data_IF_274137764514
#
_entry.id   IF_274137764514
#
_cell.length_a   1.000
_cell.length_b   1.000
_cell.length_c   1.000
_cell.angle_alpha   90.00
_cell.angle_beta   90.00
_cell.angle_gamma   90.00
#
_symmetry.space_group_name_H-M   'P 1'
#
loop_
_entity.id
_entity.type
_entity.pdbx_description
1 polymer ?
#
# COMPACT_ATOMS: atom_id res chain seq x y z
N UNK A 1 -38.67 -8.21 9.97
CA UNK A 1 -37.43 -7.99 11.40
C UNK A 1 -37.11 -6.26 11.52
N UNK A 2 -37.28 -5.86 12.94
CA UNK A 2 -36.51 -4.56 13.12
C UNK A 2 -35.45 -4.56 13.50
N UNK A 3 -34.59 -3.43 13.65
CA UNK A 3 -32.98 -3.76 13.83
C UNK A 3 -32.88 -3.21 14.99
N UNK A 4 -32.16 -3.93 16.02
CA UNK A 4 -32.03 -4.04 17.34
C UNK A 4 -30.17 -3.72 17.19
N UNK A 5 -29.92 -2.53 17.69
CA UNK A 5 -28.36 -2.25 18.05
C UNK A 5 -27.80 -3.23 18.80
N UNK A 6 -26.61 -3.77 18.48
CA UNK A 6 -25.72 -4.79 19.16
C UNK A 6 -24.95 -3.92 20.29
N UNK A 7 -25.05 -2.67 20.68
CA UNK A 7 -24.24 -1.84 21.53
C UNK A 7 -25.37 -1.84 22.90
N UNK A 8 -26.46 -1.32 22.57
CA UNK A 8 -27.55 -1.51 23.73
C UNK A 8 -28.93 -2.37 23.49
N UNK A 9 -29.23 -3.44 22.85
CA UNK A 9 -29.87 -4.61 22.66
C UNK A 9 -31.21 -3.90 22.75
N UNK A 10 -31.78 -2.42 22.34
CA UNK A 10 -32.39 -1.64 22.16
C UNK A 10 -32.99 -2.09 20.65
N UNK A 11 -34.21 -1.89 20.40
CA UNK A 11 -34.54 -1.92 18.82
C UNK A 11 -34.50 -0.53 18.63
N UNK A 12 -33.73 -0.34 17.31
CA UNK A 12 -33.59 0.97 16.65
C UNK A 12 -35.08 1.69 15.72
N UNK A 13 -35.03 2.41 15.82
CA UNK A 13 -36.13 3.38 14.86
C UNK A 13 -35.76 3.83 13.30
N UNK A 14 -34.63 4.13 13.22
CA UNK A 14 -33.75 3.82 11.63
C UNK A 14 -31.98 3.45 12.04
N UNK A 15 -31.78 3.20 10.93
CA UNK A 15 -30.02 3.10 10.68
C UNK A 15 -29.52 4.03 9.60
N UNK A 16 -28.72 4.87 10.41
CA UNK A 16 -28.32 6.05 9.98
C UNK A 16 -26.88 6.28 9.47
N UNK A 17 -26.28 5.19 9.21
CA UNK A 17 -24.62 4.91 9.22
C UNK A 17 -24.84 3.56 8.96
N UNK A 18 -23.64 3.12 8.15
CA UNK A 18 -22.59 1.91 8.24
C UNK A 18 -21.11 1.88 7.89
N UNK A 19 -21.03 0.91 7.94
CA UNK A 19 -19.44 0.85 7.45
C UNK A 19 -19.41 0.98 5.75
N UNK A 20 -20.47 0.79 5.31
CA UNK A 20 -20.09 0.60 3.60
C UNK A 20 -21.12 1.74 3.28
N UNK A 21 -21.36 2.56 4.18
CA UNK A 21 -22.57 3.89 3.42
C UNK A 21 -22.72 4.46 2.36
N UNK A 22 -21.75 4.83 2.03
CA UNK A 22 -21.63 5.55 0.33
C UNK A 22 -20.95 4.62 -0.72
N UNK A 23 -20.74 3.27 -0.79
CA UNK A 23 -21.15 2.58 -1.52
C UNK A 23 -21.82 2.99 -2.86
N UNK A 24 -21.08 2.60 -4.18
CA UNK A 24 -21.37 2.87 -5.16
C UNK A 24 -22.09 3.90 -5.35
N UNK A 25 -21.47 5.22 -5.09
CA UNK A 25 -21.97 6.70 -4.66
C UNK A 25 -23.24 7.26 -4.21
N UNK A 26 -23.59 6.52 -2.95
CA UNK A 26 -24.90 6.42 -2.23
C UNK A 26 -24.75 7.74 -1.67
N UNK A 27 -24.12 8.88 -1.90
CA UNK A 27 -24.27 10.22 -1.67
C UNK A 27 -24.59 10.93 -0.31
N UNK A 28 -24.43 9.67 0.66
CA UNK A 28 -24.77 10.64 1.87
C UNK A 28 -23.73 11.95 2.65
N UNK A 29 -24.73 12.77 3.50
CA UNK A 29 -24.04 13.84 3.98
C UNK A 29 -23.37 13.62 4.69
N UNK A 30 -23.04 12.38 5.34
CA UNK A 30 -22.11 11.93 6.18
C UNK A 30 -20.47 11.65 6.28
N UNK A 31 -20.55 11.07 5.21
CA UNK A 31 -18.89 10.39 4.80
C UNK A 31 -18.21 11.34 2.87
N UNK A 32 -19.32 10.98 2.13
CA UNK A 32 -19.52 11.72 0.71
C UNK A 32 -19.05 12.92 1.17
N UNK A 33 -19.36 14.05 1.47
CA UNK A 33 -19.49 15.67 1.53
C UNK A 33 -18.49 15.67 2.33
N UNK A 34 -17.71 15.58 3.21
CA UNK A 34 -16.41 15.24 4.16
C UNK A 34 -15.17 14.60 3.34
N UNK A 35 -14.88 14.10 2.42
CA UNK A 35 -13.78 13.61 1.97
C UNK A 35 -13.00 14.29 1.98
N UNK A 36 -11.57 13.78 3.04
CA UNK A 36 -10.74 14.75 2.84
C UNK A 36 -9.32 15.40 1.81
N UNK A 37 -9.84 14.69 1.08
CA UNK A 37 -8.98 14.43 -0.47
C UNK A 37 -9.72 15.25 -1.57
N UNK A 38 -10.98 15.69 -0.70
CA UNK A 38 -11.40 17.28 -1.59
C UNK A 38 -11.10 18.15 -0.45
N UNK A 39 -10.33 18.70 0.42
CA UNK A 39 -9.95 20.08 1.48
C UNK A 39 -8.96 20.92 0.15
N UNK A 40 -9.43 21.80 -0.05
CA UNK A 40 -8.84 22.88 -0.96
C UNK A 40 -9.27 23.23 -2.22
N UNK A 41 -10.14 22.33 -2.79
CA UNK A 41 -11.07 21.95 -3.79
C UNK A 41 -11.90 23.37 -4.14
N UNK A 42 -11.26 24.13 -5.15
CA UNK A 42 -12.41 25.26 -5.81
C UNK A 42 -14.04 25.13 -5.94
N UNK A 43 -15.06 26.01 -5.56
CA UNK A 43 -16.07 25.72 -6.07
C UNK A 43 -16.13 24.87 -7.35
N UNK A 44 -15.65 25.26 -8.41
CA UNK A 44 -15.79 24.64 -9.89
C UNK A 44 -15.65 23.80 -10.00
N UNK A 45 -14.12 22.86 -9.13
CA UNK A 45 -13.81 21.93 -9.10
C UNK A 45 -14.63 21.16 -8.31
N UNK A 46 -15.08 21.56 -7.09
CA UNK A 46 -16.76 20.60 -6.69
C UNK A 46 -17.64 20.36 -7.35
N UNK A 47 -17.86 21.31 -8.25
CA UNK A 47 -19.20 21.24 -8.99
C UNK A 47 -18.93 19.98 -10.10
N UNK A 48 -17.53 20.02 -11.13
CA UNK A 48 -17.06 19.23 -11.80
C UNK A 48 -16.83 17.81 -11.15
N UNK A 49 -16.56 17.59 -10.04
CA UNK A 49 -16.70 16.72 -9.14
C UNK A 49 -17.90 15.98 -8.84
N UNK A 50 -19.08 16.80 -8.38
CA UNK A 50 -20.36 16.67 -8.24
C UNK A 50 -20.91 15.91 -9.79
N UNK A 51 -20.99 16.75 -10.61
CA UNK A 51 -20.94 16.06 -12.30
C UNK A 51 -20.59 14.74 -12.24
N UNK A 52 -18.93 14.76 -12.29
CA UNK A 52 -17.87 13.84 -12.54
C UNK A 52 -18.66 12.73 -11.84
N UNK A 53 -18.67 12.23 -10.32
CA UNK A 53 -19.78 11.61 -9.36
C UNK A 53 -20.68 11.05 -9.76
N UNK A 54 -21.45 11.55 -10.68
CA UNK A 54 -22.42 10.49 -11.75
C UNK A 54 -22.29 9.63 -12.59
N UNK A 55 -21.12 9.61 -12.36
CA UNK A 55 -20.68 8.58 -13.81
C UNK A 55 -19.21 7.91 -13.31
N UNK A 56 -18.22 8.35 -12.55
CA UNK A 56 -17.04 7.64 -12.61
C UNK A 56 -16.41 7.81 -10.96
N UNK A 57 -16.11 6.24 -10.45
CA UNK A 57 -16.01 6.26 -8.73
C UNK A 57 -15.05 4.88 -8.92
N UNK A 58 -14.05 4.95 -7.51
CA UNK A 58 -13.14 4.02 -7.61
C UNK A 58 -12.95 3.09 -6.68
N UNK A 59 -12.79 1.73 -6.38
CA UNK A 59 -12.80 1.47 -4.94
C UNK A 59 -11.89 1.26 -4.31
N UNK A 60 -11.49 1.34 -3.11
CA UNK A 60 -10.00 1.73 -2.20
C UNK A 60 -9.81 1.00 -1.14
N UNK A 61 -9.83 -0.87 -1.14
CA UNK A 61 -10.13 -1.28 -0.06
C UNK A 61 -8.70 -1.05 0.93
N UNK A 62 -8.91 -0.98 2.24
CA UNK A 62 -7.77 -0.75 2.86
C UNK A 62 -7.57 -1.56 4.12
N UNK A 63 -6.69 -2.05 4.29
CA UNK A 63 -6.26 -2.75 5.84
C UNK A 63 -5.26 -2.14 6.66
N UNK A 64 -4.67 -2.82 7.68
CA UNK A 64 -3.57 -2.32 8.10
C UNK A 64 -2.14 -2.31 7.41
N UNK A 65 -1.56 -1.21 7.49
CA UNK A 65 -0.48 -0.51 6.29
C UNK A 65 0.75 -1.52 6.90
N UNK A 66 1.09 -2.07 7.90
CA UNK A 66 2.15 -2.80 9.00
C UNK A 66 3.63 -1.78 8.50
N UNK A 67 3.42 -0.60 9.30
CA UNK A 67 4.35 0.35 8.24
C UNK A 67 5.68 0.21 9.03
N UNK A 68 6.47 0.98 8.29
CA UNK A 68 8.43 0.83 9.12
C UNK A 68 8.35 2.30 10.59
N UNK A 69 7.21 3.22 10.53
CA UNK A 69 7.20 4.21 11.38
C UNK A 69 5.71 4.29 11.85
N UNK A 70 5.37 3.19 12.70
CA UNK A 70 4.00 3.08 12.81
C UNK A 70 3.34 4.24 14.21
N UNK A 71 3.03 4.94 13.89
CA UNK A 71 2.29 5.59 14.73
C UNK A 71 1.38 5.17 15.62
N UNK A 72 0.92 3.82 15.88
CA UNK A 72 0.22 2.86 16.80
C UNK A 72 1.37 2.45 17.67
N UNK A 73 2.59 2.41 17.56
CA UNK A 73 3.59 1.34 18.18
C UNK A 73 3.95 2.78 19.20
N UNK A 74 4.00 4.47 18.49
CA UNK A 74 4.68 5.09 19.33
C UNK A 74 3.87 6.06 19.98
N UNK A 75 2.82 5.87 19.61
CA UNK A 75 1.52 6.29 20.70
C UNK A 75 1.29 5.46 21.69
N UNK A 76 1.31 4.43 21.76
CA UNK A 76 0.99 3.39 22.71
C UNK A 76 1.95 3.56 24.34
N UNK A 77 1.21 4.20 25.45
CA UNK A 77 1.72 4.20 26.25
C UNK A 77 2.49 2.91 27.35
N UNK A 78 1.44 2.00 27.17
CA UNK A 78 2.20 0.83 27.36
C UNK A 78 3.07 -0.09 27.10
N UNK A 79 3.43 0.17 25.65
CA UNK A 79 4.27 -0.55 24.61
C UNK A 79 3.51 -2.07 24.75
N UNK A 80 2.39 -2.09 24.71
CA UNK A 80 2.04 -3.44 24.05
C UNK A 80 1.37 -3.58 22.66
N UNK A 81 1.88 -2.44 21.91
CA UNK A 81 2.03 -2.81 20.15
C UNK A 81 3.22 -2.51 19.72
N UNK A 82 3.92 -3.53 19.02
CA UNK A 82 5.34 -3.70 18.14
C UNK A 82 5.03 -4.58 16.74
N UNK A 83 6.46 -4.22 16.51
CA UNK A 83 6.25 -4.35 15.06
C UNK A 83 7.96 -5.99 14.83
N UNK A 84 7.50 -6.96 14.43
CA UNK A 84 7.68 -7.81 14.54
C UNK A 84 9.55 -7.95 13.33
N UNK A 85 10.26 -8.30 13.92
CA UNK A 85 11.87 -8.71 13.34
C UNK A 85 11.63 -9.22 12.10
N UNK A 86 11.01 -10.91 11.97
CA UNK A 86 11.13 -11.57 11.33
C UNK A 86 10.42 -11.59 9.50
N UNK A 87 9.30 -10.52 9.67
CA UNK A 87 8.46 -10.16 8.99
C UNK A 87 7.62 -8.73 9.17
N UNK A 88 8.31 -7.89 9.54
CA UNK A 88 7.55 -6.38 9.51
C UNK A 88 6.20 -6.54 10.19
N UNK A 89 5.54 -7.61 10.34
CA UNK A 89 4.19 -7.30 10.63
C UNK A 89 3.74 -6.66 12.43
N UNK A 90 2.94 -6.26 12.13
CA UNK A 90 2.68 -5.18 13.43
C UNK A 90 1.20 -5.53 14.71
N UNK A 91 1.83 -5.81 15.89
CA UNK A 91 1.01 -6.60 16.42
C UNK A 91 0.24 -5.71 17.68
N UNK A 92 -0.45 -6.09 18.31
CA UNK A 92 -1.00 -5.58 19.67
C UNK A 92 -1.15 -6.96 20.51
N UNK A 93 -0.31 -6.99 21.40
CA UNK A 93 -0.04 -7.86 22.63
C UNK A 93 -1.25 -7.70 23.43
N UNK A 94 -2.23 -8.64 23.32
CA UNK A 94 -3.36 -8.77 23.85
C UNK A 94 -3.13 -9.12 25.87
N UNK A 95 -1.80 -9.71 26.27
CA UNK A 95 -1.80 -9.70 27.23
C UNK A 95 -1.14 -8.38 27.66
N UNK A 96 -0.17 -7.62 27.31
CA UNK A 96 0.21 -6.54 27.81
C UNK A 96 -0.88 -5.21 27.33
N UNK A 97 -1.83 -5.23 26.95
CA UNK A 97 -2.91 -4.43 26.16
C UNK A 97 -3.26 -3.62 27.39
N UNK A 98 -3.70 -2.12 28.32
CA UNK A 98 -4.24 -2.01 29.34
C UNK A 98 -5.39 -1.26 28.75
N UNK A 99 -5.78 -1.15 27.29
CA UNK A 99 -6.78 -0.25 27.16
C UNK A 99 -6.77 1.24 26.85
N UNK A 100 -5.89 1.84 27.05
CA UNK A 100 -5.00 3.50 26.61
C UNK A 100 -5.58 3.71 25.59
N UNK A 101 -6.29 2.77 24.34
CA UNK A 101 -6.67 3.61 23.58
C UNK A 101 -6.27 4.78 22.59
N UNK A 102 -5.03 5.25 22.87
CA UNK A 102 -4.03 5.98 22.38
C UNK A 102 -3.95 5.68 20.63
N UNK A 103 -3.43 4.51 20.90
CA UNK A 103 -3.16 3.67 19.58
C UNK A 103 -4.35 3.50 18.47
N UNK A 104 -5.60 4.08 18.87
CA UNK A 104 -6.52 4.42 17.76
C UNK A 104 -6.28 5.58 17.50
N UNK A 105 -6.70 6.64 18.09
CA UNK A 105 -5.79 7.93 18.04
C UNK A 105 -4.64 8.66 16.67
N UNK A 106 -3.42 7.27 17.55
CA UNK A 106 -2.12 7.47 16.88
C UNK A 106 -2.10 6.46 15.55
N UNK A 107 -3.01 5.52 15.25
CA UNK A 107 -3.43 4.86 13.61
C UNK A 107 -3.90 6.27 12.90
N UNK A 108 -3.20 7.37 11.79
CA UNK A 108 -3.83 7.59 11.40
C UNK A 108 -4.82 7.37 9.76
N UNK A 109 -4.55 6.12 9.39
CA UNK A 109 -5.40 5.47 8.76
C UNK A 109 -6.75 4.85 9.69
N UNK A 110 -6.62 4.95 10.48
CA UNK A 110 -7.56 4.32 11.68
C UNK A 110 -7.99 2.55 11.54
N UNK A 111 -6.89 1.80 11.45
CA UNK A 111 -6.81 0.22 11.25
C UNK A 111 -6.63 -0.12 12.66
N UNK A 112 -6.42 0.65 14.07
CA UNK A 112 -6.71 0.07 14.94
C UNK A 112 -8.08 0.01 15.35
N UNK A 113 -8.65 -1.14 16.29
CA UNK A 113 -10.45 -0.81 16.72
C UNK A 113 -10.04 -1.61 18.27
N UNK A 114 -10.86 -0.35 18.43
CA UNK A 114 -11.22 -0.96 20.29
C UNK A 114 -12.72 -2.14 20.27
N UNK A 115 -12.11 -2.97 21.31
CA UNK A 115 -13.10 -4.34 21.20
C UNK A 115 -13.85 -3.51 22.89
N UNK A 116 -14.82 -3.16 22.90
CA UNK A 116 -15.70 -2.95 23.91
C UNK A 116 -16.18 -3.78 24.84
N UNK A 117 -16.17 -5.36 24.64
CA UNK A 117 -16.14 -6.31 25.41
C UNK A 117 -15.19 -6.63 25.98
N UNK A 118 -13.61 -6.59 25.36
CA UNK A 118 -12.66 -7.35 26.36
C UNK A 118 -12.05 -6.36 26.37
N UNK A 119 -12.07 -4.82 26.30
CA UNK A 119 -11.45 -3.55 26.97
C UNK A 119 -10.09 -3.38 25.91
N UNK A 120 -9.73 -3.99 25.08
CA UNK A 120 -8.47 -4.39 24.52
C UNK A 120 -8.67 -3.91 23.30
N UNK A 121 -7.44 -3.41 22.35
CA UNK A 121 -7.28 -2.69 21.11
C UNK A 121 -7.58 -4.32 19.66
N UNK A 122 -7.27 -4.10 19.19
CA UNK A 122 -7.06 -5.47 18.54
C UNK A 122 -7.04 -4.58 16.44
N UNK A 123 -6.19 -5.29 15.83
CA UNK A 123 -6.03 -4.61 14.05
C UNK A 123 -5.83 -5.53 13.50
N UNK A 124 -5.60 -5.81 11.76
CA UNK A 124 -5.34 -6.64 11.32
C UNK A 124 -3.92 -7.27 11.91
N UNK A 125 -4.04 -8.39 11.74
CA UNK A 125 -2.40 -9.18 12.07
C UNK A 125 -2.15 -9.69 11.36
N UNK A 126 -2.20 -9.42 9.63
CA UNK A 126 -1.59 -9.78 8.10
C UNK A 126 -2.00 -11.00 8.25
N UNK A 127 -2.88 -11.91 8.75
CA UNK A 127 -3.35 -13.10 9.19
C UNK A 127 -1.81 -13.90 9.14
N UNK A 128 -0.49 -13.36 10.05
CA UNK A 128 0.19 -13.69 10.84
C UNK A 128 0.81 -15.82 11.01
N UNK A 129 -0.45 -16.11 11.07
CA UNK A 129 -0.28 -17.98 11.35
C UNK A 129 -0.44 -18.69 9.68
N UNK A 130 -1.13 -17.84 9.05
CA UNK A 130 -0.85 -17.86 7.57
C UNK A 130 0.29 -17.94 7.00
N UNK A 131 0.63 -16.86 6.78
CA UNK A 131 2.37 -15.94 6.80
C UNK A 131 3.37 -17.04 6.84
N UNK A 132 2.94 -17.64 8.41
CA UNK A 132 4.31 -18.40 9.00
C UNK A 132 4.26 -19.94 8.60
N UNK A 133 3.25 -20.43 7.77
CA UNK A 133 2.73 -21.90 6.77
C UNK A 133 3.16 -21.50 5.27
N UNK A 134 3.53 -20.14 5.20
CA UNK A 134 3.85 -20.08 3.72
C UNK A 134 2.26 -19.56 2.81
N UNK A 135 1.45 -19.19 3.40
CA UNK A 135 0.30 -18.97 2.60
C UNK A 135 -0.03 -17.79 2.70
N UNK A 136 -0.52 -16.92 1.44
CA UNK A 136 -1.28 -15.86 1.66
C UNK A 136 -2.70 -15.03 2.90
N UNK A 137 -2.15 -14.24 3.21
CA UNK A 137 -3.54 -13.46 4.06
C UNK A 137 -4.71 -13.53 3.69
N UNK A 138 -5.81 -14.16 4.25
CA UNK A 138 -7.13 -14.46 3.54
C UNK A 138 -7.85 -13.42 2.34
N UNK A 139 -7.56 -11.93 3.20
CA UNK A 139 -8.06 -11.23 2.28
C UNK A 139 -7.41 -10.91 0.45
N UNK A 140 -6.41 -11.53 0.58
CA UNK A 140 -5.21 -11.76 -0.25
C UNK A 140 -5.69 -12.73 -1.17
N UNK A 141 -5.81 -13.74 -1.06
CA UNK A 141 -6.20 -14.91 -1.45
C UNK A 141 -7.78 -15.15 -1.78
N UNK A 142 -8.61 -14.79 -1.44
CA UNK A 142 -9.92 -14.63 -1.56
C UNK A 142 -10.07 -13.37 -2.91
N UNK A 143 -9.28 -12.99 -3.02
CA UNK A 143 -9.70 -11.49 -4.23
C UNK A 143 -9.95 -12.05 -5.78
N UNK A 144 -11.45 -12.02 -5.54
CA UNK A 144 -11.96 -12.14 -7.15
C UNK A 144 -11.19 -11.24 -8.03
N UNK A 145 -11.12 -10.40 -7.50
CA UNK A 145 -10.59 -9.00 -8.74
C UNK A 145 -8.78 -9.30 -8.98
N UNK A 146 -8.30 -10.41 -8.07
CA UNK A 146 -6.78 -10.59 -8.45
C UNK A 146 -6.14 -9.37 -8.32
N UNK A 147 -6.44 -8.86 -7.66
CA UNK A 147 -5.76 -6.95 -7.38
C UNK A 147 -4.32 -7.22 -6.62
N UNK A 148 -4.34 -8.20 -5.49
CA UNK A 148 -3.46 -8.28 -4.56
C UNK A 148 -2.40 -8.75 -4.73
N UNK A 149 -1.07 -8.74 -4.16
CA UNK A 149 -0.18 -9.08 -4.45
C UNK A 149 1.18 -8.77 -2.89
N UNK A 150 1.46 -10.03 -2.48
CA UNK A 150 2.34 -10.28 -1.41
C UNK A 150 3.74 -10.46 -2.06
N UNK A 151 4.61 -9.80 -1.45
CA UNK A 151 6.04 -9.99 -1.96
C UNK A 151 7.01 -9.56 -0.20
N UNK A 152 8.13 -9.76 -0.14
CA UNK A 152 8.75 -9.31 0.78
C UNK A 152 9.83 -8.10 0.01
N UNK A 153 10.04 -7.17 1.24
CA UNK A 153 11.18 -6.00 0.65
C UNK A 153 12.12 -6.14 1.53
N UNK A 154 13.11 -6.42 1.06
CA UNK A 154 14.27 -6.05 1.81
C UNK A 154 14.90 -4.25 2.15
N UNK A 155 14.23 -3.84 3.54
CA UNK A 155 14.62 -2.13 4.21
C UNK A 155 15.75 -2.22 5.52
N UNK A 156 16.16 -0.68 5.06
CA UNK A 156 17.26 -0.17 6.09
C UNK A 156 16.47 0.50 7.21
N UNK A 157 16.46 -0.27 8.33
CA UNK A 157 15.64 -0.03 9.43
C UNK A 157 16.83 1.32 9.83
N UNK A 158 17.51 2.19 10.06
CA UNK A 158 18.17 2.95 10.31
C UNK A 158 17.99 4.57 9.45
N UNK A 159 17.97 4.50 8.07
CA UNK A 159 17.04 5.26 7.43
C UNK A 159 15.66 5.29 7.51
N UNK A 160 14.93 4.67 8.74
CA UNK A 160 13.35 5.21 8.84
C UNK A 160 13.44 6.62 9.25
N UNK A 161 13.95 7.00 10.16
CA UNK A 161 13.58 8.55 11.18
C UNK A 161 14.32 9.76 9.77
N UNK A 162 14.89 9.02 9.11
CA UNK A 162 15.63 10.17 8.02
C UNK A 162 14.15 10.35 6.91
N UNK A 163 14.07 8.91 6.41
CA UNK A 163 12.90 9.16 5.23
C UNK A 163 11.45 9.61 5.71
N UNK A 164 11.75 9.50 7.03
CA UNK A 164 10.04 10.12 7.74
C UNK A 164 9.99 11.53 8.12
N UNK A 165 10.80 12.31 7.93
CA UNK A 165 11.65 13.41 7.96
C UNK A 165 11.33 13.89 6.41
N UNK A 166 11.68 13.26 5.37
CA UNK A 166 11.96 14.31 4.58
C UNK A 166 10.51 14.89 4.09
N UNK A 167 11.37 15.96 3.14
CA UNK A 167 9.83 17.06 2.82
C UNK A 167 8.68 16.38 1.68
N UNK A 168 7.32 16.58 2.21
CA UNK A 168 6.45 16.23 2.00
C UNK A 168 6.54 15.80 0.57
N UNK A 169 6.86 16.52 -0.54
CA UNK A 169 7.32 16.18 -2.26
C UNK A 169 8.04 15.15 -2.12
N UNK A 170 8.71 14.54 -1.47
CA UNK A 170 10.09 13.57 -1.26
C UNK A 170 9.44 12.50 -0.74
N UNK A 171 8.66 12.46 -0.05
CA UNK A 171 8.39 11.49 0.85
C UNK A 171 7.99 10.17 0.38
N UNK A 172 7.43 10.21 -1.18
CA UNK A 172 7.20 8.85 -2.33
C UNK A 172 8.51 7.71 -2.03
N UNK A 173 9.22 8.90 -2.72
CA UNK A 173 10.85 8.77 -3.16
C UNK A 173 12.10 8.39 -2.10
N UNK A 174 12.07 9.09 -0.90
CA UNK A 174 12.55 8.87 0.62
C UNK A 174 12.15 7.26 0.93
N UNK A 175 10.70 7.02 1.06
CA UNK A 175 10.35 5.54 1.68
C UNK A 175 10.94 4.50 0.40
N UNK A 176 11.02 4.84 -1.06
CA UNK A 176 11.47 3.98 -1.63
C UNK A 176 13.37 3.80 -1.63
N UNK A 177 13.92 4.60 -1.15
CA UNK A 177 14.97 4.46 -1.08
C UNK A 177 15.65 4.02 0.41
N UNK A 178 14.79 3.99 1.04
CA UNK A 178 14.66 2.94 2.33
C UNK A 178 14.70 1.64 1.76
N UNK A 179 13.84 1.10 0.64
CA UNK A 179 13.59 -0.10 0.12
C UNK A 179 14.64 -0.45 -0.51
N UNK A 180 15.82 -1.57 -0.29
CA UNK A 180 17.02 -1.89 -0.98
C UNK A 180 16.64 -2.58 -1.85
N UNK A 181 18.04 -2.98 -2.80
CA UNK A 181 17.76 -3.56 -4.25
C UNK A 181 18.23 -5.33 -3.64
N UNK A 182 17.24 -6.24 -3.68
CA UNK A 182 17.81 -7.80 -3.54
C UNK A 182 18.89 -8.10 -4.15
N UNK A 183 18.75 -7.97 -5.39
CA UNK A 183 19.93 -8.45 -6.25
C UNK A 183 21.16 -7.49 -6.16
N UNK A 184 21.44 -6.30 -5.21
CA UNK A 184 22.91 -5.80 -5.01
C UNK A 184 23.79 -6.48 -3.96
N UNK A 185 24.61 -6.94 -4.88
CA UNK A 185 25.86 -7.84 -3.82
C UNK A 185 25.99 -7.48 -2.01
N UNK A 186 25.88 -6.21 -2.37
CA UNK A 186 26.48 -5.49 -0.84
C UNK A 186 24.94 -5.27 0.11
N UNK A 187 23.92 -5.37 -0.90
CA UNK A 187 22.65 -5.45 0.06
C UNK A 187 22.43 -6.99 0.86
N UNK A 188 22.29 -7.82 -0.30
CA UNK A 188 22.66 -9.28 -0.04
C UNK A 188 23.74 -9.90 1.12
N UNK A 189 24.58 -9.22 1.44
CA UNK A 189 26.07 -9.20 2.01
C UNK A 189 25.53 -8.97 3.48
N UNK A 190 25.10 -7.73 3.60
CA UNK A 190 24.48 -6.59 4.92
C UNK A 190 23.29 -7.78 5.12
N UNK A 191 22.19 -8.23 4.19
CA UNK A 191 20.98 -8.95 4.89
C UNK A 191 21.51 -10.26 5.55
N UNK A 192 22.29 -11.29 5.06
CA UNK A 192 22.91 -12.02 6.15
C UNK A 192 23.67 -11.78 6.54
N UNK A 193 24.39 -10.76 7.03
CA UNK A 193 25.46 -9.97 8.72
C UNK A 193 23.90 -10.45 9.16
N UNK A 194 22.80 -9.44 8.74
CA UNK A 194 21.77 -9.05 9.83
C UNK A 194 21.03 -10.20 9.91
N UNK A 195 21.03 -11.48 10.17
CA UNK A 195 20.67 -12.89 10.06
C UNK A 195 19.44 -13.29 9.21
N UNK A 196 19.02 -12.35 8.37
CA UNK A 196 17.95 -12.56 6.80
C UNK A 196 18.72 -14.03 6.18
N UNK A 197 17.98 -15.25 6.15
CA UNK A 197 18.32 -16.57 5.98
C UNK A 197 18.14 -16.22 4.18
N UNK A 198 18.90 -17.33 3.37
CA UNK A 198 19.43 -16.91 1.78
C UNK A 198 17.16 -17.41 1.29
N UNK A 199 16.75 -18.51 1.83
CA UNK A 199 15.36 -18.37 1.62
C UNK A 199 13.98 -17.13 1.71
N UNK A 200 14.65 -15.97 2.25
CA UNK A 200 13.76 -14.91 2.59
C UNK A 200 14.39 -13.76 1.11
N UNK A 201 15.92 -13.66 0.94
CA UNK A 201 16.77 -13.00 0.34
C UNK A 201 15.83 -13.41 -1.49
N UNK A 202 16.37 -14.58 -1.43
CA UNK A 202 15.24 -15.27 -2.82
C UNK A 202 13.77 -15.20 -3.22
N UNK A 203 13.03 -15.02 -1.68
CA UNK A 203 11.87 -14.48 -2.34
C UNK A 203 11.77 -12.89 -2.58
N UNK A 204 12.56 -12.27 -1.85
CA UNK A 204 13.01 -10.55 -2.05
C UNK A 204 13.28 -10.30 -3.31
N UNK A 205 13.90 -11.26 -3.74
CA UNK A 205 14.18 -11.00 -5.51
C UNK A 205 12.99 -11.56 -6.54
N UNK A 206 12.29 -12.28 -5.96
CA UNK A 206 11.01 -13.21 -6.69
C UNK A 206 9.52 -11.86 -6.47
N UNK A 207 10.16 -11.00 -5.59
CA UNK A 207 9.13 -10.13 -4.67
C UNK A 207 8.62 -9.19 -5.82
N UNK A 208 6.67 -9.62 -6.21
CA UNK A 208 5.95 -8.74 -7.45
C UNK A 208 5.91 -7.66 -6.48
N UNK A 209 5.63 -7.28 -5.19
CA UNK A 209 5.73 -6.04 -4.68
C UNK A 209 7.16 -4.96 -4.57
N UNK A 210 8.13 -5.90 -4.87
CA UNK A 210 9.65 -5.04 -5.07
C UNK A 210 9.64 -4.45 -6.80
N UNK A 211 9.06 -5.47 -7.70
CA UNK A 211 8.63 -5.06 -9.01
C UNK A 211 7.91 -3.60 -9.06
N UNK A 212 6.78 -3.76 -8.53
CA UNK A 212 5.60 -2.78 -8.58
C UNK A 212 5.92 -1.21 -7.82
N UNK A 213 6.81 -1.20 -6.77
CA UNK A 213 7.35 -0.29 -5.99
C UNK A 213 8.54 0.44 -6.54
N UNK A 214 9.82 -0.74 -6.68
CA UNK A 214 10.77 0.04 -6.72
C UNK A 214 11.36 -0.04 -8.55
N UNK A 215 10.92 -1.10 -9.09
CA UNK A 215 11.49 -1.09 -10.65
C UNK A 215 10.65 -0.41 -11.14
N UNK A 216 9.59 -0.62 -11.43
CA UNK A 216 8.25 -0.14 -12.25
C UNK A 216 7.78 1.12 -11.71
N UNK A 217 7.91 1.19 -10.79
CA UNK A 217 7.45 2.50 -9.93
C UNK A 217 5.90 3.04 -10.21
N UNK A 218 5.00 2.28 -10.92
CA UNK A 218 4.34 2.04 -10.28
C UNK A 218 2.97 2.09 -9.28
N UNK A 219 3.34 0.76 -8.08
CA UNK A 219 3.04 1.46 -6.42
C UNK A 219 3.23 2.23 -5.31
N UNK A 220 2.13 3.07 -5.32
CA UNK A 220 2.63 5.09 -4.63
C UNK A 220 2.29 4.35 -2.79
N UNK A 221 2.79 4.94 -2.07
CA UNK A 221 2.18 4.75 -0.72
C UNK A 221 0.84 5.54 -0.32
N UNK A 222 -0.12 4.87 0.43
CA UNK A 222 -1.05 5.77 0.90
C UNK A 222 -1.30 6.90 1.83
N UNK A 223 -1.14 7.72 1.74
CA UNK A 223 -1.06 9.33 2.14
C UNK A 223 0.25 9.15 3.22
N UNK A 224 1.31 9.34 2.42
CA UNK A 224 2.77 9.44 2.26
C UNK A 224 2.97 10.27 3.59
N UNK A 225 2.38 11.21 3.62
CA UNK A 225 2.18 12.62 4.37
C UNK A 225 2.34 12.47 5.96
N UNK A 226 1.84 11.39 6.04
CA UNK A 226 1.37 10.64 7.59
C UNK A 226 2.75 10.23 8.35
N UNK A 227 4.07 10.32 7.27
CA UNK A 227 5.16 9.77 7.85
C UNK A 227 4.75 8.57 8.66
N UNK A 228 4.32 7.83 8.43
CA UNK A 228 4.89 6.54 8.97
C UNK A 228 5.36 5.50 7.99
N UNK A 229 5.69 5.48 7.04
CA UNK A 229 6.14 4.81 5.73
C UNK A 229 5.02 3.33 5.58
N UNK A 230 4.02 3.59 5.22
CA UNK A 230 2.99 2.60 5.11
C UNK A 230 3.33 1.28 3.99
N UNK A 231 3.61 0.08 4.36
CA UNK A 231 3.96 -1.00 3.37
C UNK A 231 3.13 -1.90 2.79
N UNK A 232 2.04 -0.87 2.74
CA UNK A 232 0.51 -1.43 1.52
C UNK A 232 0.91 -0.41 0.45
N UNK A 233 0.68 -0.90 -0.57
CA UNK A 233 0.90 0.22 -1.73
C UNK A 233 -0.23 -0.06 -2.97
N UNK A 234 -0.74 1.00 -3.82
CA UNK A 234 -1.60 1.19 -4.99
C UNK A 234 -1.34 1.36 -5.99
N UNK A 235 -1.47 0.94 -6.83
CA UNK A 235 -1.45 1.41 -8.25
C UNK A 235 -2.68 1.85 -8.81
N UNK A 236 -2.72 3.48 -8.83
CA UNK A 236 -3.76 4.32 -8.94
C UNK A 236 -4.79 3.76 -10.38
N UNK A 237 -5.79 3.91 -10.41
CA UNK A 237 -6.56 3.18 -11.27
C UNK A 237 -6.53 3.90 -12.53
N UNK A 238 -6.56 4.01 -13.60
CA UNK A 238 -7.53 4.28 -14.86
C UNK A 238 -8.92 4.45 -14.62
N UNK A 239 -9.10 5.95 -14.95
CA UNK A 239 -10.60 6.16 -15.16
C UNK A 239 -10.80 5.98 -16.04
N UNK A 240 -11.97 6.04 -17.00
CA UNK A 240 -13.30 6.43 -18.08
C UNK A 240 -12.27 7.38 -18.80
N UNK A 241 -12.19 7.95 -19.98
CA UNK A 241 -11.88 9.32 -20.82
C UNK A 241 -13.09 10.07 -20.79
N UNK A 242 -13.18 10.85 -20.43
CA UNK A 242 -14.11 12.06 -19.97
C UNK A 242 -13.65 12.79 -21.30
N UNK A 243 -15.27 12.73 -21.67
CA UNK A 243 -15.57 13.52 -22.93
C UNK A 243 -15.66 15.05 -23.03
N UNK A 244 -15.16 15.91 -23.24
CA UNK A 244 -14.93 17.34 -23.23
C UNK A 244 -15.96 17.89 -24.02
N UNK A 245 -17.09 18.75 -23.33
CA UNK A 245 -18.29 19.42 -24.21
C UNK A 245 -17.00 21.04 -24.59
N UNK A 246 -16.72 21.15 -25.99
CA UNK A 246 -16.92 22.12 -26.62
C UNK A 246 -18.11 22.61 -27.69
N UNK A 247 -18.32 23.87 -26.76
CA UNK A 247 -19.48 24.28 -28.05
C UNK A 247 -20.94 23.55 -28.68
N UNK A 248 -21.14 22.31 -27.37
CA UNK A 248 -22.70 21.94 -27.35
C UNK A 248 -22.45 20.80 -28.58
N UNK A 249 -21.27 20.51 -29.43
CA UNK A 249 -21.19 19.56 -30.00
C UNK A 249 -20.72 17.86 -29.48
N UNK A 250 -21.19 16.71 -29.44
CA UNK A 250 -21.09 15.78 -28.67
C UNK A 250 -19.82 15.58 -29.78
N UNK A 251 -18.12 15.53 -29.35
CA UNK A 251 -17.10 15.48 -29.77
C UNK A 251 -16.76 14.16 -29.01
N UNK A 252 -17.95 12.74 -29.92
CA UNK A 252 -17.26 11.73 -29.76
C UNK A 252 -15.90 10.98 -29.82
N UNK A 253 -15.24 11.38 -29.35
CA UNK A 253 -13.49 11.32 -29.12
C UNK A 253 -13.65 9.57 -29.19
N UNK A 254 -14.68 8.76 -28.75
CA UNK A 254 -14.76 7.60 -29.76
C UNK A 254 -14.78 7.21 -31.40
N UNK A 255 -15.25 8.00 -32.02
CA UNK A 255 -15.41 8.41 -33.45
C UNK A 255 -14.28 8.71 -34.42
N UNK A 256 -13.42 8.83 -33.98
CA UNK A 256 -12.01 9.38 -34.75
C UNK A 256 -10.86 8.39 -33.79
N UNK A 257 -10.31 7.54 -34.33
CA UNK A 257 -9.39 6.10 -34.39
C UNK A 257 -8.65 6.87 -34.35
N UNK A 258 -7.85 7.62 -33.32
CA UNK A 258 -6.54 7.68 -32.52
C UNK A 258 -6.16 7.51 -31.38
N UNK A 259 -4.61 6.99 -30.38
CA UNK A 259 -4.81 6.85 -29.07
C UNK A 259 -4.29 8.16 -28.23
N UNK A 260 -3.90 9.18 -28.98
CA UNK A 260 -3.70 10.73 -28.87
C UNK A 260 -4.58 11.62 -28.04
N UNK A 261 -5.62 11.11 -27.98
CA UNK A 261 -6.97 11.30 -26.98
C UNK A 261 -6.72 10.65 -25.41
N UNK A 262 -6.37 9.16 -25.68
CA UNK A 262 -6.51 8.71 -24.81
C UNK A 262 -5.32 9.23 -22.86
N UNK A 263 -4.17 9.90 -23.62
CA UNK A 263 -3.31 10.58 -23.10
C UNK A 263 -3.71 12.05 -22.45
N UNK A 264 -4.21 12.50 -23.76
CA UNK A 264 -4.25 13.92 -23.44
C UNK A 264 -6.10 13.79 -22.68
N UNK A 265 -6.70 13.20 -22.39
CA UNK A 265 -8.17 12.97 -21.46
C UNK A 265 -7.91 12.34 -20.28
N UNK A 266 -6.93 11.77 -19.88
CA UNK A 266 -6.45 11.45 -18.17
C UNK A 266 -5.60 12.42 -17.98
N UNK A 267 -4.85 13.24 -19.23
CA UNK A 267 -4.28 14.52 -18.38
C UNK A 267 -5.26 15.64 -18.03
N UNK A 268 -6.60 15.43 -18.96
CA UNK A 268 -7.24 16.53 -19.02
C UNK A 268 -8.31 16.50 -17.83
N UNK A 269 -8.62 15.51 -17.03
CA UNK A 269 -9.55 15.81 -16.20
C UNK A 269 -8.29 15.64 -14.70
N UNK A 270 -8.62 17.02 -14.67
CA UNK A 270 -7.53 18.34 -13.79
C UNK A 270 -8.16 17.64 -11.92
N UNK A 271 -9.19 17.15 -11.71
CA UNK A 271 -9.98 16.82 -10.23
C UNK A 271 -9.10 15.20 -10.10
N UNK A 272 -9.09 14.47 -11.27
CA UNK A 272 -8.60 13.07 -10.95
C UNK A 272 -7.26 13.03 -10.38
N UNK A 273 -6.18 13.92 -11.31
CA UNK A 273 -5.04 14.35 -10.69
C UNK A 273 -4.62 14.52 -9.56
N UNK A 274 -4.52 15.66 -8.93
CA UNK A 274 -5.22 16.69 -7.88
C UNK A 274 -5.62 15.39 -6.45
N UNK A 275 -7.28 14.85 -6.69
CA UNK A 275 -7.45 13.49 -6.16
C UNK A 275 -6.44 12.75 -5.45
N UNK A 276 -5.55 11.93 -6.59
CA UNK A 276 -4.64 10.64 -6.49
C UNK A 276 -3.69 11.54 -5.85
N UNK A 277 -3.25 12.23 -6.14
CA UNK A 277 -2.10 13.05 -6.14
C UNK A 277 -1.99 13.03 -4.27
N UNK A 278 -3.23 13.80 -3.96
CA UNK A 278 -3.65 14.11 -2.88
C UNK A 278 -3.47 12.57 -1.55
N UNK A 279 -4.33 11.42 -2.41
CA UNK A 279 -4.24 10.16 -1.66
C UNK A 279 -2.95 9.44 -1.65
N UNK A 280 -2.28 9.24 -2.70
CA UNK A 280 -0.40 8.39 -2.72
C UNK A 280 0.54 9.32 -2.95
N UNK A 281 0.57 10.47 -2.99
CA UNK A 281 1.55 11.22 -3.03
C UNK A 281 2.38 12.47 -1.98
N UNK A 282 0.98 12.81 -1.40
CA UNK A 282 1.26 14.03 -0.42
C UNK A 282 1.08 15.47 -1.71
N UNK A 283 0.24 15.25 -2.39
CA UNK A 283 -0.23 16.03 -3.57
C UNK A 283 0.93 16.16 -4.54
N UNK A 284 1.62 15.49 -5.10
CA UNK A 284 2.98 15.61 -5.57
C UNK A 284 2.41 15.16 -6.99
N UNK A 285 1.71 15.63 -8.18
CA UNK A 285 0.98 15.39 -9.30
C UNK A 285 1.87 14.89 -10.40
N UNK A 286 2.98 15.16 -10.47
CA UNK A 286 4.12 14.53 -10.97
C UNK A 286 4.20 13.21 -11.22
N UNK A 287 4.42 12.66 -10.21
CA UNK A 287 4.28 11.05 -9.61
C UNK A 287 3.25 10.58 -10.36
N UNK A 288 1.82 11.28 -10.15
CA UNK A 288 0.68 10.13 -10.49
C UNK A 288 0.90 10.03 -12.59
N UNK A 289 1.34 11.50 -13.18
CA UNK A 289 1.46 11.45 -13.90
C UNK A 289 2.26 10.66 -14.84
N UNK A 290 3.52 10.28 -13.91
CA UNK A 290 4.27 9.34 -14.83
C UNK A 290 3.55 8.25 -14.76
N UNK A 291 3.26 7.55 -13.51
CA UNK A 291 2.42 6.56 -13.52
C UNK A 291 1.29 6.18 -14.07
N UNK A 292 0.54 7.04 -14.79
CA UNK A 292 -0.60 7.16 -15.74
C UNK A 292 0.15 6.95 -17.25
N UNK A 293 0.97 7.51 -17.59
CA UNK A 293 2.03 7.70 -19.24
C UNK A 293 2.50 5.85 -19.09
N UNK A 294 2.99 5.53 -18.25
CA UNK A 294 3.34 4.18 -18.06
C UNK A 294 2.24 3.45 -17.97
N UNK A 295 1.00 3.55 -17.71
CA UNK A 295 0.33 2.38 -17.70
C UNK A 295 -0.66 2.52 -19.01
N UNK A 296 -0.60 3.61 -19.36
CA UNK A 296 -1.26 3.96 -20.75
C UNK A 296 -0.02 3.44 -21.90
N UNK A 297 1.19 3.74 -21.61
CA UNK A 297 1.90 2.94 -22.46
C UNK A 297 1.84 1.24 -22.78
N UNK A 298 1.59 1.20 -21.38
CA UNK A 298 1.24 -0.44 -21.51
C UNK A 298 0.34 -0.88 -22.32
N UNK A 299 -1.00 -0.23 -22.49
CA UNK A 299 -1.98 -0.44 -23.38
C UNK A 299 -1.60 -0.57 -24.73
N UNK A 300 -1.36 0.99 -25.00
CA UNK A 300 -0.79 1.34 -26.20
C UNK A 300 0.20 -0.03 -26.95
N UNK A 301 1.62 -0.39 -26.20
CA UNK A 301 1.89 -1.17 -27.07
C UNK A 301 1.29 -2.66 -27.12
N UNK A 302 0.94 -3.00 -25.58
CA UNK A 302 0.13 -4.17 -25.94
C UNK A 302 -1.29 -4.39 -26.95
N UNK A 303 -1.47 -3.31 -27.27
CA UNK A 303 -2.81 -3.60 -28.03
C UNK A 303 -2.06 -2.99 -30.10
N UNK A 304 -1.00 -2.25 -30.01
CA UNK A 304 -0.04 -2.62 -30.85
C UNK A 304 0.30 -3.77 -31.56
N UNK A 305 0.97 -4.98 -30.18
CA UNK A 305 1.48 -5.89 -30.37
C UNK A 305 0.45 -7.16 -30.71
N UNK A 306 -0.92 -6.97 -30.31
CA UNK A 306 -2.27 -8.06 -30.34
C UNK A 306 -3.07 -7.79 -31.32
N UNK A 307 -3.22 -6.42 -31.84
CA UNK A 307 -3.92 -6.11 -32.94
C UNK A 307 -3.47 -5.32 -33.83
N UNK A 308 -2.67 -4.61 -33.81
CA UNK A 308 -1.73 -4.25 -34.98
C UNK A 308 -2.56 -2.69 -35.89
N UNK A 309 -3.19 -2.42 -34.85
CA UNK A 309 -4.08 -1.00 -34.84
C UNK A 309 -3.52 0.25 -35.21
N UNK A 310 -2.45 0.05 -34.31
CA UNK A 310 -1.70 1.42 -33.61
C UNK A 310 -0.28 1.34 -34.94
N UNK A 311 -0.23 2.67 -35.18
CA UNK A 311 1.35 3.16 -35.90
C UNK A 311 2.29 2.89 -35.04
N UNK A 312 3.64 2.24 -35.54
CA UNK A 312 4.76 2.68 -34.71
C UNK A 312 5.46 3.94 -34.34
N UNK A 313 4.83 5.24 -34.65
CA UNK A 313 4.99 6.53 -34.40
C UNK A 313 4.85 5.88 -32.69
N UNK A 314 3.41 5.98 -32.95
CA UNK A 314 2.60 6.24 -31.25
C UNK A 314 3.12 5.01 -30.86
N UNK A 315 3.38 4.27 -30.87
CA UNK A 315 4.10 3.23 -29.88
C UNK A 315 5.47 3.47 -29.29
N UNK A 316 6.55 4.04 -30.07
CA UNK A 316 7.69 5.10 -29.66
C UNK A 316 7.78 6.43 -28.69
N UNK A 317 6.41 6.94 -29.00
CA UNK A 317 6.21 8.01 -28.58
C UNK A 317 5.17 7.98 -27.06
N UNK A 318 4.50 6.81 -26.77
CA UNK A 318 4.32 6.20 -25.72
C UNK A 318 5.00 5.18 -24.78
N UNK A 319 6.08 4.90 -25.35
CA UNK A 319 7.32 4.32 -24.69
C UNK A 319 8.69 5.44 -23.62
N UNK A 320 8.13 6.94 -24.36
CA UNK A 320 9.02 7.79 -24.72
C UNK A 320 8.86 8.40 -22.65
N UNK A 321 7.49 8.60 -23.50
CA UNK A 321 6.43 9.42 -22.17
C UNK A 321 6.43 8.62 -20.93
N UNK A 322 6.29 7.25 -21.41
CA UNK A 322 5.97 6.13 -20.24
C UNK A 322 7.49 6.06 -19.52
N UNK A 323 8.47 6.69 -19.90
CA UNK A 323 9.72 6.31 -19.34
C UNK A 323 9.95 4.80 -19.44
N UNK A 324 10.14 3.86 -20.37
CA UNK A 324 9.87 2.57 -20.15
C UNK A 324 10.33 1.86 -21.21
N UNK A 325 10.18 0.76 -21.49
CA UNK A 325 11.02 -0.61 -22.96
C UNK A 325 9.52 -1.92 -22.67
N UNK A 326 9.83 -1.71 -23.77
CA UNK A 326 9.10 -3.24 -24.70
C UNK A 326 9.52 -4.41 -23.88
N UNK A 327 10.23 -4.79 -22.49
CA UNK A 327 10.76 -6.04 -21.78
C UNK A 327 10.20 -5.56 -20.35
N UNK A 328 10.20 -3.99 -19.91
CA UNK A 328 9.38 -3.78 -19.05
C UNK A 328 8.06 -3.75 -19.05
N UNK A 329 7.77 -3.46 -19.91
CA UNK A 329 5.61 -3.63 -20.08
C UNK A 329 5.33 -4.73 -20.72
N UNK A 330 6.03 -5.42 -20.96
CA UNK A 330 5.43 -6.71 -21.29
C UNK A 330 5.45 -7.82 -19.71
N UNK A 331 6.41 -7.46 -19.04
CA UNK A 331 6.38 -7.95 -17.71
C UNK A 331 5.38 -6.85 -17.04
N UNK A 332 5.00 -5.86 -16.81
CA UNK A 332 3.81 -5.34 -16.41
C UNK A 332 2.64 -6.05 -16.79
N UNK A 333 2.63 -5.80 -17.73
CA UNK A 333 1.69 -6.77 -18.53
C UNK A 333 1.09 -8.34 -17.75
N UNK A 334 2.18 -8.96 -18.26
CA UNK A 334 1.99 -10.37 -17.87
C UNK A 334 1.75 -10.83 -16.07
N UNK A 335 2.18 -9.71 -15.57
CA UNK A 335 1.91 -9.55 -14.23
C UNK A 335 0.48 -9.33 -13.74
N UNK A 336 -0.21 -8.19 -14.47
CA UNK A 336 -1.41 -7.47 -14.08
C UNK A 336 -2.22 -8.19 -14.87
N UNK A 337 -1.81 -8.52 -15.94
CA UNK A 337 -3.35 -9.34 -16.91
C UNK A 337 -3.27 -10.67 -16.44
N UNK A 338 -2.46 -11.44 -16.41
CA UNK A 338 -2.38 -13.38 -16.57
C UNK A 338 -1.38 -13.67 -15.47
N UNK A 339 -1.47 -13.11 -14.09
CA UNK A 339 -0.60 -13.49 -13.15
C UNK A 339 -0.93 -14.82 -12.94
N UNK A 340 0.17 -15.64 -12.28
CA UNK A 340 -0.27 -16.90 -11.77
C UNK A 340 -0.41 -16.79 -10.14
N UNK A 341 -0.81 -17.71 -9.41
CA UNK A 341 -0.97 -17.55 -7.86
C UNK A 341 0.26 -17.28 -7.48
N UNK A 342 1.95 -18.26 -7.82
CA UNK A 342 2.64 -18.01 -7.35
C UNK A 342 3.54 -16.35 -7.39
N UNK A 343 3.40 -16.24 -8.51
CA UNK A 343 3.84 -14.92 -9.64
C UNK A 343 2.95 -13.73 -8.20
N UNK A 344 1.89 -14.25 -7.80
CA UNK A 344 1.39 -12.86 -7.03
C UNK A 344 1.94 -12.55 -5.49
N UNK A 345 1.74 -14.13 -5.07
CA UNK A 345 2.32 -14.37 -3.48
C UNK A 345 3.56 -15.07 -3.24
N UNK A 346 4.16 -14.28 -2.93
CA UNK A 346 5.97 -14.63 -2.86
C UNK A 346 6.13 -14.44 -1.47
N UNK A 347 5.37 -15.91 -0.40
CA UNK A 347 5.47 -15.59 0.77
C UNK A 347 6.69 -16.48 0.95
N UNK A 348 7.83 -16.22 1.78
CA UNK A 348 9.15 -17.05 2.18
C UNK A 348 8.88 -18.00 2.88
N UNK A 349 9.75 -18.66 3.85
CA UNK A 349 9.50 -19.78 4.87
C UNK A 349 9.65 -18.86 6.23
N UNK A 350 8.94 -19.06 6.92
CA UNK A 350 8.77 -18.15 8.08
C UNK A 350 10.07 -18.37 8.91
N UNK A 351 10.54 -19.61 8.96
CA UNK A 351 11.69 -20.00 9.60
C UNK A 351 11.63 -19.85 11.43
N UNK A 352 10.64 -20.64 11.73
CA UNK A 352 9.87 -20.07 13.32
C UNK A 352 10.31 -21.02 14.22
N UNK A 353 11.63 -22.28 13.32
CA UNK A 353 12.04 -22.79 14.19
C UNK A 353 13.72 -22.52 14.97
N UNK A 354 14.08 -21.56 14.17
CA UNK A 354 15.45 -20.66 14.21
C UNK A 354 15.11 -19.67 14.92
N UNK A 355 13.86 -18.52 14.67
CA UNK A 355 13.37 -17.71 15.70
C UNK A 355 12.99 -17.94 16.77
N UNK A 356 12.68 -19.10 17.20
CA UNK A 356 12.33 -19.72 18.33
C UNK A 356 13.30 -20.57 19.19
N UNK A 357 14.68 -20.51 18.67
CA UNK A 357 15.72 -21.04 18.94
C UNK A 357 16.62 -19.75 19.62
N UNK A 358 16.60 -18.51 19.16
CA UNK A 358 17.33 -17.58 19.48
C UNK A 358 16.47 -16.59 20.52
N UNK A 359 15.70 -17.23 20.58
CA UNK A 359 14.97 -16.73 22.21
C UNK A 359 14.79 -17.30 23.16
N UNK A 360 15.76 -19.06 23.06
CA UNK A 360 15.98 -19.60 24.23
C UNK A 360 17.75 -19.42 24.14
N UNK A 361 18.72 -19.01 25.27
CA UNK A 361 19.38 -19.32 25.29
C UNK A 361 20.11 -20.43 24.96
N UNK A 362 21.07 -20.30 24.47
CA UNK A 362 22.13 -21.59 23.95
C UNK A 362 22.75 -21.41 25.31
N UNK A 363 22.96 -22.84 26.41
CA UNK A 363 24.08 -22.90 27.12
C UNK A 363 25.59 -23.21 26.50
N UNK A 364 26.41 -22.08 26.78
CA UNK A 364 28.03 -21.98 26.78
C UNK A 364 27.93 -23.34 27.06
N UNK A 365 28.89 -24.40 26.32
CA UNK A 365 28.90 -25.84 26.31
C UNK A 365 30.56 -25.64 27.29
N UNK A 366 30.96 -24.46 27.20
CA UNK A 366 32.33 -24.39 28.14
C UNK A 366 32.08 -23.62 29.53
N UNK A 367 31.27 -22.86 29.40
CA UNK A 367 31.18 -22.40 31.32
C UNK A 367 29.95 -22.60 31.83
N UNK A 368 28.71 -23.23 31.23
CA UNK A 368 27.41 -23.59 31.81
C UNK A 368 26.87 -22.10 32.69
N UNK A 369 27.74 -21.24 32.85
CA UNK A 369 27.53 -19.96 33.66
C UNK A 369 26.31 -18.74 32.94
N UNK A 370 26.67 -18.55 31.86
CA UNK A 370 26.13 -17.08 31.12
C UNK A 370 25.13 -17.47 29.69
N UNK A 371 23.65 -17.38 29.68
CA UNK A 371 22.69 -17.19 28.41
C UNK A 371 23.42 -15.91 27.78
N UNK A 372 23.86 -16.83 26.44
CA UNK A 372 24.58 -16.15 25.11
C UNK A 372 23.59 -15.88 24.22
N UNK A 373 23.11 -14.82 24.16
CA UNK A 373 21.75 -14.75 23.10
C UNK A 373 22.35 -14.45 21.57
N UNK A 374 21.16 -15.91 20.87
CA UNK A 374 21.95 -15.78 19.86
C UNK A 374 20.86 -14.37 18.84
N UNK A 375 21.65 -13.65 18.14
CA UNK A 375 20.87 -12.37 17.83
C UNK A 375 20.87 -11.14 18.00
N UNK A 376 21.66 -10.41 18.40
CA UNK A 376 22.18 -8.80 18.66
C UNK A 376 21.75 -8.01 17.29
N UNK A 377 21.16 -8.44 16.34
CA UNK A 377 21.08 -7.84 15.08
C UNK A 377 19.52 -8.35 14.53
N UNK A 378 19.21 -7.49 13.80
CA UNK A 378 17.90 -7.63 13.02
C UNK A 378 17.18 -6.91 12.90
N UNK A 379 16.05 -6.54 12.04
CA UNK A 379 15.43 -5.91 11.42
C UNK A 379 14.22 -4.34 11.79
N UNK A 380 14.48 -4.81 13.27
CA UNK A 380 13.89 -3.55 14.80
C UNK A 380 14.83 -2.66 15.07
N UNK A 381 14.43 -1.98 16.02
CA UNK A 381 15.49 -0.75 16.42
C UNK A 381 16.11 -1.81 17.52
N UNK A 382 17.74 -0.99 17.45
CA UNK A 382 18.89 -1.51 18.02
C UNK A 382 18.75 -0.94 19.84
N UNK A 383 18.03 -0.52 19.89
CA UNK A 383 17.73 0.30 21.21
C UNK A 383 16.64 0.28 21.51
N UNK A 384 15.72 0.13 22.61
CA UNK A 384 14.74 0.60 23.39
C UNK A 384 14.30 1.72 23.02
N UNK A 385 12.59 2.06 22.56
CA UNK A 385 12.32 3.25 22.25
C UNK A 385 12.48 4.02 24.07
N UNK A 386 13.31 4.93 23.90
CA UNK A 386 13.61 6.18 24.87
C UNK A 386 12.14 6.96 24.67
N UNK A 387 11.56 7.27 25.75
CA UNK A 387 10.77 8.05 26.31
C UNK A 387 11.23 9.41 25.68
N UNK A 388 10.84 10.00 25.12
CA UNK A 388 10.91 11.93 25.34
C UNK A 388 11.96 12.43 26.36
N UNK A 389 12.03 13.15 26.73
CA UNK A 389 12.00 13.96 27.95
C UNK A 389 10.74 14.46 28.92
#
# INVERSE_FOLDING_TARGET
>A
ARAISMVTGKYMDTIEAGPNWDDDLGGSQVYANNDPNLDGASAEEMRQIQEIDRTVFFYLPRICNHCLNPGCVAACPQGAIYKRGEDGVVLVSQERCRAWRMCVSGCPYKKTYFNWSTGKAEKCILCYPRLESGQPPACFHSCVGRIRYIGLLLYDADAIEEAARAPQESLVQAQRDVIKDPFDPEVIAAAKASGIPDSKIDAAQKSPVYQFVKKWKLALPLHPEFRTLPMLFYVPPLGPVLAKTGNGVYDNVAAEARLGPLMSSLEGSRVSMRYMASLLTGGNEQIIRDVYRKLVAVRVFMRAKKVGDIPAEEVERALAEGKTNPAEIEAIWRLTSLPTFEERFVVPPMERDTSVESMFPVLDPVSRNYPVYKGAVGTGFHVDPQRGP
#
